data_IF_440383162707
#
_entry.id   IF_440383162707
#
_cell.length_a   1.000
_cell.length_b   1.000
_cell.length_c   1.000
_cell.angle_alpha   90.00
_cell.angle_beta   90.00
_cell.angle_gamma   90.00
#
_symmetry.space_group_name_H-M   'P 1'
#
loop_
_entity.id
_entity.type
_entity.pdbx_description
1 polymer ?
#
# COMPACT_ATOMS: atom_id res chain seq x y z
N UNK A 1 2.87 -23.21 2.44
CA UNK A 1 3.95 -21.95 1.98
C UNK A 1 3.04 -20.80 1.51
N UNK A 2 2.96 -19.76 1.45
CA UNK A 2 2.34 -19.32 1.09
C UNK A 2 2.14 -18.83 -0.42
N UNK A 3 1.24 -18.85 -1.29
CA UNK A 3 1.50 -18.47 -2.87
C UNK A 3 2.07 -17.55 -3.25
N UNK A 4 1.83 -16.64 -2.60
CA UNK A 4 2.19 -14.81 -2.52
C UNK A 4 3.33 -14.28 -1.37
N UNK A 5 4.10 -13.31 -1.73
CA UNK A 5 4.97 -12.51 -0.66
C UNK A 5 4.43 -11.16 -0.47
N UNK A 6 4.33 -11.07 0.62
CA UNK A 6 3.45 -9.43 0.98
C UNK A 6 5.00 -8.91 1.63
N UNK A 7 5.33 -7.73 0.96
CA UNK A 7 6.39 -6.94 1.43
C UNK A 7 5.60 -5.76 2.67
N UNK A 8 5.62 -6.01 3.41
CA UNK A 8 5.33 -5.19 4.67
C UNK A 8 6.24 -4.86 5.43
N UNK A 9 6.22 -3.52 6.10
CA UNK A 9 7.54 -3.46 7.12
C UNK A 9 6.90 -2.91 8.60
N UNK A 10 8.08 -3.49 9.46
CA UNK A 10 7.72 -3.20 11.21
C UNK A 10 6.28 -1.96 11.46
N UNK A 11 5.09 -2.76 11.40
CA UNK A 11 3.41 -1.76 11.65
C UNK A 11 3.65 -0.93 12.75
N UNK A 12 4.75 -1.07 14.04
CA UNK A 12 4.41 -0.44 15.21
C UNK A 12 5.72 0.72 14.67
N UNK A 13 6.42 0.74 14.38
CA UNK A 13 7.61 1.97 13.78
C UNK A 13 6.85 2.81 12.68
N UNK A 14 6.07 1.92 11.73
CA UNK A 14 5.58 2.78 11.02
C UNK A 14 4.51 4.04 11.25
N UNK A 15 3.36 3.33 12.18
CA UNK A 15 2.71 3.81 12.52
C UNK A 15 3.24 4.78 13.91
N UNK A 16 4.18 5.10 14.25
CA UNK A 16 4.76 5.77 15.73
C UNK A 16 5.45 6.97 14.83
N UNK A 17 6.62 6.73 13.64
CA UNK A 17 6.78 8.03 12.69
C UNK A 17 5.60 9.05 12.20
N UNK A 18 4.60 8.21 11.51
CA UNK A 18 3.10 8.84 11.31
C UNK A 18 2.91 9.92 11.81
N UNK A 19 2.10 9.38 13.20
CA UNK A 19 1.95 10.21 14.39
C UNK A 19 3.16 11.70 15.17
N UNK A 20 4.36 10.95 15.21
CA UNK A 20 5.52 11.92 14.96
C UNK A 20 5.60 13.03 13.99
N UNK A 21 5.51 12.95 12.53
CA UNK A 21 5.44 13.62 11.35
C UNK A 21 3.97 14.50 11.17
N UNK A 22 2.76 14.12 11.55
CA UNK A 22 2.28 14.50 12.00
C UNK A 22 1.98 15.71 13.09
N UNK A 23 2.53 15.78 13.85
CA UNK A 23 2.63 16.61 15.61
C UNK A 23 3.96 17.25 15.48
N UNK A 24 5.08 16.97 14.61
CA UNK A 24 5.91 18.24 13.61
C UNK A 24 5.44 19.24 12.78
N UNK A 25 4.22 18.71 11.75
CA UNK A 25 4.20 19.47 10.56
C UNK A 25 2.79 20.69 11.43
N UNK A 26 2.05 20.19 12.43
CA UNK A 26 1.17 21.17 12.97
C UNK A 26 2.24 21.79 14.06
N UNK A 27 3.07 21.57 14.86
CA UNK A 27 4.48 22.21 15.28
C UNK A 27 5.24 23.44 14.43
N UNK A 28 5.27 23.25 13.50
CA UNK A 28 5.99 24.28 11.83
C UNK A 28 5.26 24.60 11.23
N UNK A 29 4.34 25.84 11.27
CA UNK A 29 3.40 25.99 10.30
C UNK A 29 4.35 26.71 8.76
N UNK A 30 5.38 26.77 8.95
CA UNK A 30 6.57 27.13 7.70
C UNK A 30 6.77 26.00 7.33
N UNK A 31 7.15 24.98 7.30
CA UNK A 31 7.14 23.50 6.62
C UNK A 31 6.32 23.36 6.25
N UNK A 32 6.11 23.51 4.51
CA UNK A 32 5.53 23.07 3.13
C UNK A 32 5.20 21.65 3.55
N UNK A 33 3.73 20.95 3.51
CA UNK A 33 2.82 19.72 3.08
C UNK A 33 3.11 19.57 1.99
N UNK A 34 3.24 18.23 1.06
CA UNK A 34 3.34 17.95 -0.48
C UNK A 34 1.60 18.25 -0.47
N UNK A 35 0.94 18.12 -1.84
CA UNK A 35 -0.44 17.87 -1.97
C UNK A 35 -1.26 17.16 -1.93
N UNK A 36 -0.18 15.82 -2.13
CA UNK A 36 -0.45 14.72 -1.91
C UNK A 36 0.54 13.41 -1.33
N UNK A 37 0.37 12.58 -0.50
CA UNK A 37 1.15 11.54 -0.20
C UNK A 37 0.47 10.11 0.01
N UNK A 38 1.13 9.03 -0.44
CA UNK A 38 0.93 7.59 -0.87
C UNK A 38 1.87 6.89 -0.25
N UNK A 39 1.37 6.00 0.38
CA UNK A 39 1.80 4.45 1.08
C UNK A 39 0.98 3.08 0.37
N UNK A 40 2.30 2.43 0.72
CA UNK A 40 1.94 0.94 -0.82
C UNK A 40 2.40 -0.32 0.31
N UNK A 41 1.30 -1.15 -0.06
CA UNK A 41 1.80 -2.44 0.60
C UNK A 41 1.72 -3.50 -0.93
N UNK A 42 3.16 -3.75 -1.02
CA UNK A 42 3.37 -4.59 -2.26
C UNK A 42 2.89 -6.21 -1.92
N UNK A 43 2.43 -6.89 -2.82
CA UNK A 43 2.27 -8.27 -2.95
C UNK A 43 2.64 -9.11 -4.46
N UNK A 44 3.25 -9.53 -4.02
CA UNK A 44 3.51 -10.33 -5.37
C UNK A 44 3.75 -11.81 -5.26
N UNK A 45 3.12 -12.25 -6.53
CA UNK A 45 2.45 -13.83 -6.99
C UNK A 45 2.49 -13.84 -8.36
N UNK A 46 3.13 -15.20 -8.72
CA UNK A 46 3.49 -15.49 -10.24
C UNK A 46 1.87 -15.62 -10.91
N UNK A 47 0.99 -16.22 -10.26
CA UNK A 47 -0.35 -16.58 -11.26
C UNK A 47 -1.46 -15.42 -10.85
N UNK A 48 -1.69 -14.66 -11.88
CA UNK A 48 -2.84 -13.68 -12.06
C UNK A 48 -3.61 -14.08 -10.81
N UNK A 49 -4.71 -15.41 -10.85
CA UNK A 49 -5.73 -15.56 -9.88
C UNK A 49 -4.78 -15.47 -8.39
N UNK A 50 -4.15 -16.28 -7.53
CA UNK A 50 -3.19 -16.06 -6.69
C UNK A 50 -3.21 -14.52 -6.11
N UNK A 51 -2.81 -13.48 -7.66
CA UNK A 51 -2.05 -12.24 -7.18
C UNK A 51 -3.82 -11.61 -6.62
N UNK A 52 -4.90 -11.78 -7.46
CA UNK A 52 -5.59 -11.24 -7.00
C UNK A 52 -6.38 -11.38 -5.82
N UNK A 53 -6.39 -12.88 -5.67
CA UNK A 53 -7.10 -13.23 -4.46
C UNK A 53 -5.78 -12.87 -3.11
N UNK A 54 -4.62 -12.74 -3.41
CA UNK A 54 -3.83 -12.11 -2.02
C UNK A 54 -3.60 -10.42 -2.05
N UNK A 55 -4.16 -9.62 -3.23
CA UNK A 55 -4.58 -8.22 -3.20
C UNK A 55 -6.12 -7.98 -2.63
N UNK A 56 -6.76 -9.06 -2.56
CA UNK A 56 -8.20 -8.86 -2.05
C UNK A 56 -8.08 -9.17 -0.51
N UNK A 57 -7.51 -9.71 0.10
CA UNK A 57 -6.99 -10.57 1.21
C UNK A 57 -6.55 -9.27 2.03
N UNK A 58 -5.37 -8.63 1.62
CA UNK A 58 -4.78 -7.18 1.96
C UNK A 58 -6.16 -6.21 2.12
N UNK A 59 -6.78 -6.14 0.74
CA UNK A 59 -7.38 -5.15 0.84
C UNK A 59 -9.06 -5.05 1.59
N UNK A 60 -9.14 -6.50 2.02
CA UNK A 60 -10.18 -6.51 2.92
C UNK A 60 -10.77 -5.85 4.07
N UNK A 61 -9.66 -5.32 4.67
CA UNK A 61 -9.68 -4.21 5.89
C UNK A 61 -9.53 -2.80 5.62
N UNK A 62 -8.98 -2.50 4.46
CA UNK A 62 -9.36 -1.32 3.94
C UNK A 62 -11.21 -1.42 3.58
N UNK A 63 -11.45 -1.99 3.03
CA UNK A 63 -13.20 -1.90 2.59
C UNK A 63 -13.25 -1.21 1.62
N UNK A 64 -12.41 -1.66 0.23
CA UNK A 64 -12.38 -1.17 -1.31
C UNK A 64 -12.22 -2.02 -1.54
N UNK A 65 -12.57 -2.10 -3.34
CA UNK A 65 -12.72 -3.50 -3.85
C UNK A 65 -11.27 -3.35 -4.54
N UNK A 66 -10.62 -4.48 -5.03
CA UNK A 66 -9.66 -4.79 -6.11
C UNK A 66 -9.79 -4.05 -7.25
N UNK A 67 -9.17 -3.74 -7.92
CA UNK A 67 -9.41 -3.26 -9.12
C UNK A 67 -7.81 -3.87 -10.35
N UNK A 68 -8.67 -4.44 -11.22
CA UNK A 68 -7.70 -4.80 -12.21
C UNK A 68 -6.78 -3.60 -13.00
N UNK A 69 -5.29 -3.18 -13.01
CA UNK A 69 -5.33 -2.20 -13.74
C UNK A 69 -4.15 -2.24 -14.69
N UNK A 70 -4.62 -3.37 -14.99
CA UNK A 70 -3.55 -4.24 -15.99
C UNK A 70 -2.27 -4.85 -16.06
N UNK A 71 -1.52 -5.45 -17.20
CA UNK A 71 -0.55 -6.53 -17.33
C UNK A 71 0.06 -7.16 -16.27
N UNK A 72 -1.44 -7.58 -15.17
CA UNK A 72 -1.46 -8.59 -14.25
C UNK A 72 -1.19 -7.46 -12.91
N UNK A 73 -1.71 -6.37 -12.78
CA UNK A 73 -1.31 -5.88 -11.90
C UNK A 73 -3.03 -5.62 -11.55
N UNK A 74 -2.71 -5.55 -9.93
CA UNK A 74 -4.11 -5.34 -9.32
C UNK A 74 -3.76 -4.13 -7.73
N UNK A 75 -4.81 -3.50 -7.98
CA UNK A 75 -4.52 -2.59 -6.75
C UNK A 75 -6.06 -2.13 -6.09
N UNK A 76 -5.86 -1.69 -4.92
CA UNK A 76 -7.34 -1.60 -3.89
C UNK A 76 -6.43 -0.18 -3.23
N UNK A 77 -7.20 0.87 -2.94
CA UNK A 77 -6.60 2.34 -2.64
C UNK A 77 -7.50 2.88 -2.12
N UNK A 78 -7.72 3.48 -0.74
CA UNK A 78 -8.30 4.12 0.08
C UNK A 78 -7.68 5.69 0.36
N UNK A 79 -8.49 6.37 0.83
CA UNK A 79 -7.80 8.39 0.45
C UNK A 79 -8.41 8.41 2.16
N UNK A 80 -7.29 9.16 2.91
CA UNK A 80 -7.52 9.69 4.13
C UNK A 80 -7.07 11.13 3.79
N UNK A 81 -8.28 11.66 3.26
CA UNK A 81 -8.06 13.26 2.54
C UNK A 81 -7.22 13.27 1.87
N UNK A 82 -5.98 13.79 1.41
CA UNK A 82 -4.81 14.05 0.41
C UNK A 82 -3.93 12.72 1.07
N UNK A 83 -3.84 12.09 1.84
CA UNK A 83 -3.10 10.54 2.12
C UNK A 83 -3.69 9.46 1.60
N UNK A 84 -2.98 8.58 0.54
CA UNK A 84 -3.39 7.54 0.10
C UNK A 84 -2.76 6.33 0.23
N UNK A 85 -3.78 5.56 1.10
CA UNK A 85 -2.96 3.93 1.57
C UNK A 85 -3.40 3.10 0.14
N UNK A 86 -2.49 2.24 -0.28
CA UNK A 86 -2.55 1.16 -1.15
C UNK A 86 -1.87 0.06 -0.91
N UNK A 87 -2.55 -0.98 -1.72
CA UNK A 87 -2.31 -2.37 -1.79
C UNK A 87 -2.15 -2.36 -3.33
N UNK A 88 -0.74 -3.01 -3.98
CA UNK A 88 -0.67 -3.40 -5.29
C UNK A 88 0.39 -4.53 -5.21
N UNK A 89 -0.79 -5.43 -5.94
CA UNK A 89 -0.55 -6.44 -6.32
C UNK A 89 0.44 -7.13 -7.72
N UNK A 90 1.45 -7.66 -7.75
CA UNK A 90 2.41 -7.13 -8.98
C UNK A 90 2.63 -8.61 -9.41
N UNK A 91 3.16 -9.04 -10.66
CA UNK A 91 3.77 -10.28 -10.61
C UNK A 91 5.70 -9.99 -10.11
N UNK A 92 6.30 -10.74 -9.73
CA UNK A 92 7.32 -10.90 -9.52
C UNK A 92 8.59 -10.50 -10.90
N UNK A 93 9.46 -9.56 -10.42
CA UNK A 93 10.42 -9.18 -10.73
C UNK A 93 10.91 -10.45 -11.95
N UNK A 94 10.80 -10.18 -12.95
CA UNK A 94 12.28 -11.62 -13.67
C UNK A 94 13.73 -10.80 -13.26
N UNK A 95 14.30 -11.70 -13.07
CA UNK A 95 15.85 -11.48 -12.77
C UNK A 95 15.93 -11.33 -13.87
N UNK A 96 16.33 -10.40 -14.45
CA UNK A 96 17.80 -10.43 -15.78
C UNK A 96 19.02 -10.71 -15.44
#
# INVERSE_FOLDING_TARGET
MSQYLIRSGDRAAFLAGLHELADFLTANPAVLTPRSASFGVFVEASDPATRREAAEHVAEPLGVPVEDIGEGHYSARREFGPITYTVIALPPKEKQ
#
